data_IF_963604115757
#
_entry.id   IF_963604115757
#
_cell.length_a   1.000
_cell.length_b   1.000
_cell.length_c   1.000
_cell.angle_alpha   90.00
_cell.angle_beta   90.00
_cell.angle_gamma   90.00
#
_symmetry.space_group_name_H-M   'P 1'
#
loop_
_entity.id
_entity.type
_entity.pdbx_description
1 polymer ?
#
# COMPACT_ATOMS: atom_id res chain seq x y z
N UNK A 1 24.21 38.50 45.94
CA UNK A 1 22.59 38.09 46.28
C UNK A 1 22.23 37.13 45.03
N UNK A 2 22.18 36.43 45.16
CA UNK A 2 22.11 34.37 44.48
C UNK A 2 20.72 34.72 44.41
N UNK A 3 19.60 33.97 43.65
CA UNK A 3 18.21 33.45 43.05
C UNK A 3 18.70 32.68 42.07
N UNK A 4 19.00 31.32 42.70
CA UNK A 4 18.97 30.11 42.09
C UNK A 4 17.03 30.14 41.95
N UNK A 5 16.68 29.80 40.73
CA UNK A 5 15.00 29.25 40.73
C UNK A 5 15.21 28.45 39.80
N UNK A 6 14.63 26.64 40.55
CA UNK A 6 14.96 25.43 40.02
C UNK A 6 13.48 25.60 38.89
N UNK A 7 13.95 24.97 37.80
CA UNK A 7 12.74 24.37 36.97
C UNK A 7 12.55 22.42 37.85
N UNK A 8 11.12 22.92 38.23
CA UNK A 8 10.64 21.42 38.30
C UNK A 8 10.79 20.65 37.08
N UNK A 9 11.27 19.20 37.07
CA UNK A 9 10.87 18.80 36.01
C UNK A 9 8.73 18.19 36.55
N UNK A 10 8.16 17.87 35.72
CA UNK A 10 6.66 17.19 35.54
C UNK A 10 7.18 15.97 34.88
N UNK A 11 7.26 14.99 35.69
CA UNK A 11 7.02 13.46 35.55
C UNK A 11 5.19 13.32 35.40
N UNK A 12 4.97 13.15 34.15
CA UNK A 12 3.42 12.83 34.27
C UNK A 12 3.54 11.46 34.55
N UNK A 13 2.65 10.94 35.74
CA UNK A 13 1.71 9.47 36.00
C UNK A 13 1.12 9.11 34.81
N UNK A 14 1.31 7.75 33.83
CA UNK A 14 0.43 7.53 33.86
C UNK A 14 -0.30 6.32 33.93
N UNK A 15 -1.97 6.87 34.92
CA UNK A 15 -2.93 6.35 35.34
C UNK A 15 -2.98 5.17 34.78
N UNK A 16 -2.74 3.57 35.06
CA UNK A 16 -3.70 2.29 34.36
C UNK A 16 -5.19 2.45 35.62
N UNK A 17 -6.10 3.62 34.34
CA UNK A 17 -7.18 2.74 35.47
C UNK A 17 -8.12 1.80 34.77
N UNK A 18 -7.88 0.85 36.00
CA UNK A 18 -9.25 -0.70 35.03
C UNK A 18 -10.31 -0.26 35.66
N UNK A 19 -11.39 0.00 34.17
CA UNK A 19 -12.66 -0.31 34.21
C UNK A 19 -13.38 -1.35 33.60
N UNK A 20 -14.67 -1.60 34.21
CA UNK A 20 -15.22 -3.04 33.61
C UNK A 20 -15.20 -3.08 32.15
N UNK A 21 -14.92 -4.46 31.30
CA UNK A 21 -15.09 -4.57 30.11
C UNK A 21 -16.92 -4.55 30.22
N UNK A 22 -16.87 -3.51 29.66
CA UNK A 22 -18.50 -3.67 28.65
C UNK A 22 -18.47 -4.03 27.76
N UNK A 23 -19.39 -5.10 27.38
CA UNK A 23 -19.24 -6.11 26.16
C UNK A 23 -20.73 -5.45 25.47
N UNK A 24 -20.05 -5.02 24.47
CA UNK A 24 -20.46 -4.43 23.00
C UNK A 24 -20.28 -5.46 22.00
N UNK A 25 -21.77 -5.35 21.66
CA UNK A 25 -22.17 -5.30 20.39
C UNK A 25 -21.81 -6.90 19.07
N UNK A 26 -21.65 -8.43 19.42
CA UNK A 26 -21.66 -9.30 18.31
C UNK A 26 -22.59 -8.80 16.97
N UNK A 27 -21.39 -9.13 15.81
CA UNK A 27 -21.82 -9.61 14.50
C UNK A 27 -21.75 -8.43 13.62
N UNK A 28 -20.73 -8.23 13.23
CA UNK A 28 -20.10 -7.68 11.56
C UNK A 28 -18.55 -7.64 11.57
N UNK A 29 -18.21 -8.72 10.91
CA UNK A 29 -16.87 -9.33 10.96
C UNK A 29 -16.56 -9.31 9.53
N UNK A 30 -15.17 -8.25 9.43
CA UNK A 30 -14.04 -8.33 8.64
C UNK A 30 -13.77 -9.11 7.88
N UNK A 31 -12.83 -9.03 6.67
CA UNK A 31 -11.75 -10.19 5.76
C UNK A 31 -11.82 -11.27 7.32
N UNK A 32 -12.33 -12.38 6.91
CA UNK A 32 -11.89 -13.27 8.38
C UNK A 32 -11.23 -14.04 7.48
N UNK A 33 -10.17 -14.69 7.47
CA UNK A 33 -9.22 -15.61 7.02
C UNK A 33 -9.48 -16.74 7.63
N UNK A 34 -9.73 -17.97 6.59
CA UNK A 34 -10.05 -19.47 7.15
C UNK A 34 -8.66 -19.63 7.83
N UNK A 35 -8.81 -20.24 9.19
CA UNK A 35 -7.79 -20.61 10.30
C UNK A 35 -7.98 -21.64 10.57
N UNK A 36 -9.02 -22.96 10.27
CA UNK A 36 -9.48 -24.27 10.51
C UNK A 36 -8.38 -25.24 10.98
N UNK A 37 -7.68 -25.14 9.79
CA UNK A 37 -5.92 -25.96 10.15
C UNK A 37 -4.77 -25.40 11.22
N UNK A 38 -4.07 -26.58 11.59
CA UNK A 38 -2.91 -26.49 12.39
C UNK A 38 -1.83 -25.40 11.51
N UNK A 39 -2.26 -25.33 10.28
CA UNK A 39 -0.80 -24.41 9.71
C UNK A 39 -1.36 -23.29 8.90
N UNK A 40 -3.07 -23.06 8.96
CA UNK A 40 -3.46 -22.27 8.87
C UNK A 40 -3.39 -21.15 10.12
N UNK A 41 -4.03 -21.62 11.13
CA UNK A 41 -3.63 -21.32 12.70
C UNK A 41 -2.26 -20.97 12.66
N UNK A 42 -1.29 -21.46 12.50
CA UNK A 42 0.53 -21.42 12.74
C UNK A 42 0.62 -20.08 11.56
N UNK A 43 -0.12 -20.01 10.29
CA UNK A 43 0.16 -19.14 9.49
C UNK A 43 -0.15 -17.62 9.94
N UNK A 44 -1.25 -17.54 10.58
CA UNK A 44 -1.80 -16.75 10.85
C UNK A 44 -1.34 -15.90 11.90
N UNK A 45 -0.82 -16.81 13.11
CA UNK A 45 0.08 -16.13 14.35
C UNK A 45 1.48 -15.55 13.81
N UNK A 46 1.80 -15.98 12.62
CA UNK A 46 2.93 -15.38 12.26
C UNK A 46 2.52 -14.30 11.67
N UNK A 47 1.74 -13.74 11.12
CA UNK A 47 0.53 -12.91 10.49
C UNK A 47 0.77 -11.95 11.40
N UNK A 48 0.22 -12.20 12.42
CA UNK A 48 -0.84 -11.18 13.67
C UNK A 48 0.80 -11.01 14.55
N UNK A 49 1.58 -11.38 14.94
CA UNK A 49 3.08 -11.22 15.52
C UNK A 49 3.52 -10.43 15.28
N UNK A 50 3.99 -10.61 13.92
CA UNK A 50 4.71 -9.45 12.78
C UNK A 50 3.94 -7.98 12.86
N UNK A 51 2.85 -8.07 12.85
CA UNK A 51 1.47 -7.19 12.59
C UNK A 51 1.67 -6.19 13.99
N UNK A 52 1.65 -6.70 15.14
CA UNK A 52 2.13 -6.53 16.50
C UNK A 52 3.05 -5.79 17.02
N UNK A 53 4.07 -6.43 16.25
CA UNK A 53 5.21 -5.95 16.62
C UNK A 53 6.32 -4.86 15.82
N UNK A 54 5.06 -5.10 14.76
CA UNK A 54 5.66 -3.78 13.12
C UNK A 54 6.02 -2.14 14.11
N UNK A 55 7.35 -2.14 13.86
CA UNK A 55 7.90 -0.19 14.27
C UNK A 55 8.02 0.51 12.63
N UNK A 56 7.08 1.51 12.92
CA UNK A 56 6.91 2.13 11.38
C UNK A 56 8.78 2.40 11.39
N UNK A 57 9.49 2.24 10.03
CA UNK A 57 10.45 3.13 10.09
C UNK A 57 10.88 4.00 9.49
N UNK A 58 9.95 4.85 8.57
CA UNK A 58 9.64 6.27 7.88
C UNK A 58 9.39 7.10 8.75
N UNK A 59 10.05 8.14 9.26
CA UNK A 59 9.91 9.13 10.22
C UNK A 59 9.85 10.26 9.57
N UNK A 60 8.70 11.85 9.95
CA UNK A 60 9.40 12.62 8.94
C UNK A 60 11.09 13.10 9.32
N UNK A 61 11.75 13.25 7.88
CA UNK A 61 13.36 13.71 8.50
C UNK A 61 12.51 15.45 9.13
N UNK A 62 13.23 15.86 10.26
CA UNK A 62 13.20 17.17 10.63
C UNK A 62 14.19 17.55 10.09
N UNK A 63 14.36 18.55 8.77
CA UNK A 63 15.22 19.13 8.04
C UNK A 63 15.39 20.51 8.72
N UNK A 64 16.54 20.47 9.52
CA UNK A 64 17.84 21.43 10.47
C UNK A 64 18.51 21.80 9.45
N UNK A 65 18.27 22.36 8.57
CA UNK A 65 19.36 22.86 7.80
C UNK A 65 19.83 24.71 8.44
N UNK A 66 21.60 24.16 8.60
CA UNK A 66 22.50 24.77 10.20
C UNK A 66 22.19 26.51 9.57
N UNK A 67 21.49 27.13 9.14
CA UNK A 67 21.50 28.33 8.58
C UNK A 67 20.06 28.61 7.66
N UNK A 68 18.83 27.81 7.57
CA UNK A 68 18.19 28.27 6.91
C UNK A 68 16.85 28.15 7.42
N UNK A 69 15.58 28.50 7.11
CA UNK A 69 14.00 28.44 7.41
C UNK A 69 13.71 26.62 7.33
N UNK A 70 12.87 26.29 7.97
CA UNK A 70 13.40 24.56 7.77
C UNK A 70 12.28 24.49 6.74
N UNK A 71 12.83 24.40 5.93
CA UNK A 71 11.85 23.74 4.28
C UNK A 71 11.27 22.06 4.74
N UNK A 72 10.29 22.22 4.99
CA UNK A 72 9.27 20.85 4.71
C UNK A 72 9.14 20.30 3.17
N UNK A 73 9.83 19.61 3.08
CA UNK A 73 9.43 18.72 1.52
C UNK A 73 8.23 17.89 2.04
N UNK A 74 8.12 17.62 0.30
CA UNK A 74 7.23 16.40 0.29
C UNK A 74 7.52 15.22 0.55
N UNK A 75 6.51 14.66 1.21
CA UNK A 75 6.56 13.28 1.63
C UNK A 75 6.06 11.84 0.54
N UNK A 76 6.31 11.22 -0.04
CA UNK A 76 5.62 9.77 -0.38
C UNK A 76 5.66 8.75 -0.18
N UNK A 77 4.96 8.24 0.05
CA UNK A 77 4.69 6.62 0.15
C UNK A 77 4.74 6.11 -0.70
N UNK A 78 5.13 4.93 -1.17
CA UNK A 78 5.51 4.33 -2.00
C UNK A 78 5.55 2.84 -1.84
N UNK A 79 4.50 2.16 -2.33
CA UNK A 79 4.49 0.68 -2.25
C UNK A 79 4.42 -0.75 -3.50
N UNK A 80 5.43 -1.37 -3.31
CA UNK A 80 5.16 -2.91 -4.28
C UNK A 80 5.14 -4.01 -3.40
N UNK A 81 4.70 -5.25 -3.92
CA UNK A 81 4.85 -6.52 -3.69
C UNK A 81 5.80 -6.98 -3.18
N UNK A 82 6.14 -8.14 -2.50
CA UNK A 82 7.29 -9.38 -2.68
C UNK A 82 6.94 -10.45 -3.90
N UNK A 83 7.48 -11.19 -3.64
CA UNK A 83 7.14 -12.85 -3.77
C UNK A 83 5.36 -13.57 -3.40
N UNK A 84 4.67 -14.19 -4.74
CA UNK A 84 3.99 -14.49 -4.26
C UNK A 84 3.79 -15.38 -4.62
N UNK A 85 3.15 -17.13 -4.21
CA UNK A 85 2.51 -18.30 -5.51
C UNK A 85 3.90 -18.78 -6.35
N UNK A 86 3.71 -18.91 -7.56
CA UNK A 86 5.04 -19.01 -8.43
C UNK A 86 5.52 -18.23 -9.19
N UNK A 87 5.47 -16.94 -8.86
CA UNK A 87 6.40 -15.52 -9.05
C UNK A 87 6.67 -15.38 -7.92
N UNK A 88 8.31 -15.61 -8.00
CA UNK A 88 9.34 -15.84 -7.60
C UNK A 88 9.68 -13.94 -7.33
N UNK A 89 9.48 -13.37 -8.02
CA UNK A 89 10.03 -11.84 -8.59
C UNK A 89 8.91 -10.62 -8.93
N UNK A 90 8.38 -10.01 -7.86
CA UNK A 90 7.17 -9.06 -8.59
C UNK A 90 8.15 -8.10 -8.81
N UNK A 91 7.40 -7.80 -10.11
CA UNK A 91 8.25 -6.63 -10.68
C UNK A 91 7.91 -5.30 -10.14
N UNK A 92 7.23 -4.82 -9.45
CA UNK A 92 6.92 -3.95 -8.54
C UNK A 92 7.56 -3.39 -7.00
N UNK A 93 7.74 -4.67 -6.63
CA UNK A 93 8.71 -4.33 -5.46
C UNK A 93 10.14 -3.97 -5.90
N UNK A 94 10.33 -5.10 -7.02
CA UNK A 94 11.83 -4.67 -7.95
C UNK A 94 11.58 -3.23 -8.07
N UNK A 95 10.75 -2.33 -9.34
CA UNK A 95 10.60 -1.34 -9.45
C UNK A 95 10.72 -0.20 -8.30
N UNK A 96 10.42 -0.62 -7.31
CA UNK A 96 10.36 0.58 -5.95
C UNK A 96 11.57 0.18 -5.29
N UNK A 97 12.84 -1.13 -5.61
CA UNK A 97 13.60 -1.07 -5.34
C UNK A 97 14.85 -0.07 -6.27
N UNK A 98 14.33 -0.05 -7.62
CA UNK A 98 15.38 0.54 -8.26
C UNK A 98 14.56 2.26 -8.14
N UNK A 99 13.66 2.48 -7.71
CA UNK A 99 13.20 3.87 -7.45
C UNK A 99 14.27 4.30 -6.28
N UNK A 100 14.43 3.89 -5.32
CA UNK A 100 15.16 4.06 -4.17
C UNK A 100 16.15 3.23 -3.91
N UNK A 101 17.59 3.67 -3.79
CA UNK A 101 18.66 3.07 -3.56
C UNK A 101 18.87 2.54 -2.41
N UNK A 102 18.52 2.76 -1.16
CA UNK A 102 18.51 2.86 0.06
C UNK A 102 17.45 1.12 0.51
N UNK A 103 16.71 0.84 -0.69
CA UNK A 103 15.90 -0.38 -0.48
C UNK A 103 16.28 -1.36 -1.55
N UNK A 104 16.41 -2.85 -0.73
CA UNK A 104 16.80 -3.86 -1.61
C UNK A 104 15.42 -4.59 -1.75
N UNK A 105 15.32 -5.01 -2.77
CA UNK A 105 14.02 -5.94 -3.09
C UNK A 105 14.51 -7.68 -1.88
N UNK A 106 13.57 -7.89 -1.30
CA UNK A 106 13.85 -8.84 -0.63
C UNK A 106 13.31 -10.46 -1.22
N UNK A 107 15.01 -10.43 -1.95
CA UNK A 107 14.91 -12.21 -2.35
C UNK A 107 14.79 -13.53 -1.64
N UNK A 108 13.36 -13.92 -1.37
CA UNK A 108 13.48 -15.14 -0.38
C UNK A 108 12.53 -16.21 -1.38
N UNK A 109 12.76 -17.32 -1.18
CA UNK A 109 12.14 -18.44 -1.98
C UNK A 109 10.69 -18.71 -0.26
N UNK A 110 9.83 -19.53 -1.33
CA UNK A 110 8.82 -20.02 -0.48
C UNK A 110 9.28 -20.76 0.15
N UNK A 111 8.39 -21.67 1.45
CA UNK A 111 8.96 -22.02 2.55
C UNK A 111 8.61 -23.85 2.02
N UNK A 112 9.07 -24.56 2.39
CA UNK A 112 8.75 -26.23 1.97
C UNK A 112 7.07 -26.48 2.63
N UNK A 113 6.92 -27.22 1.45
CA UNK A 113 5.32 -27.64 1.95
C UNK A 113 5.07 -27.88 3.16
N UNK A 114 3.83 -27.40 3.99
CA UNK A 114 3.50 -27.46 5.12
C UNK A 114 4.42 -27.05 6.37
N UNK A 115 4.94 -25.76 5.89
CA UNK A 115 6.02 -24.76 6.83
C UNK A 115 4.84 -23.20 6.70
N UNK A 116 5.54 -22.56 7.69
CA UNK A 116 4.58 -21.25 7.90
C UNK A 116 6.13 -20.59 7.20
N UNK A 117 5.55 -19.27 6.02
CA UNK A 117 5.99 -18.30 5.25
C UNK A 117 5.99 -17.05 6.03
N UNK A 118 7.32 -17.18 6.76
CA UNK A 118 7.47 -15.54 8.29
C UNK A 118 7.44 -14.59 6.92
N UNK A 119 6.79 -13.37 7.38
CA UNK A 119 6.46 -12.03 6.72
C UNK A 119 7.21 -11.13 7.04
N UNK A 120 8.33 -11.09 7.82
CA UNK A 120 9.19 -10.08 8.09
C UNK A 120 10.62 -10.51 6.90
N UNK A 121 11.03 -11.80 6.04
CA UNK A 121 11.91 -11.40 5.72
C UNK A 121 11.56 -11.37 4.19
N UNK A 122 9.98 -11.43 3.58
CA UNK A 122 9.24 -10.47 2.86
C UNK A 122 9.11 -9.43 2.35
N UNK A 123 9.72 -8.78 4.25
CA UNK A 123 8.89 -6.98 3.98
C UNK A 123 10.28 -6.53 4.02
N UNK A 124 10.35 -5.18 3.49
CA UNK A 124 11.60 -4.31 3.58
C UNK A 124 10.93 -2.69 3.33
N UNK A 125 11.54 -2.19 4.27
CA UNK A 125 11.00 -0.41 3.83
C UNK A 125 12.73 0.25 4.25
N UNK A 126 12.39 1.07 3.52
CA UNK A 126 13.73 1.96 3.73
C UNK A 126 12.89 3.75 3.42
N UNK A 127 14.00 4.65 4.23
CA UNK A 127 13.15 6.21 3.93
C UNK A 127 14.77 6.48 2.96
N UNK A 128 14.85 7.14 2.12
CA UNK A 128 15.33 8.04 1.06
C UNK A 128 14.62 8.95 0.56
N UNK A 129 15.83 9.74 -0.46
CA UNK A 129 15.18 10.48 -1.39
C UNK A 129 15.65 10.26 -2.54
N UNK A 130 14.23 10.94 -3.60
CA UNK A 130 14.27 11.36 -4.55
C UNK A 130 14.38 12.82 -5.46
N UNK A 131 14.99 12.99 -5.82
CA UNK A 131 15.15 14.51 -6.46
C UNK A 131 14.03 14.24 -7.86
N UNK A 132 13.22 15.51 -8.06
CA UNK A 132 12.05 15.37 -9.12
C UNK A 132 12.11 16.57 -10.25
N UNK A 133 12.24 16.52 -11.16
CA UNK A 133 12.08 17.66 -12.28
C UNK A 133 11.36 18.40 -11.86
N UNK A 134 10.45 18.64 -11.12
CA UNK A 134 9.36 19.86 -11.15
C UNK A 134 9.48 20.17 -9.55
N UNK A 135 9.38 19.27 -8.67
CA UNK A 135 9.06 19.54 -7.22
C UNK A 135 10.49 19.44 -6.76
N UNK A 136 11.52 18.99 -7.24
CA UNK A 136 12.82 19.17 -6.61
C UNK A 136 13.12 17.64 -5.15
N UNK A 137 13.86 18.15 -4.29
CA UNK A 137 14.11 17.06 -3.05
C UNK A 137 12.54 16.37 -2.67
N UNK A 138 12.32 15.36 -2.97
CA UNK A 138 11.09 14.63 -2.20
C UNK A 138 11.75 13.45 -1.30
N UNK A 139 11.07 13.08 -0.11
CA UNK A 139 11.51 12.10 0.96
C UNK A 139 10.10 11.17 0.42
N UNK A 140 11.04 9.60 0.18
CA UNK A 140 10.22 8.29 0.22
C UNK A 140 10.23 7.35 0.91
N UNK A 141 9.33 7.21 1.80
CA UNK A 141 8.93 6.14 2.27
C UNK A 141 8.69 4.88 1.27
N UNK A 142 9.45 3.91 1.05
CA UNK A 142 9.75 3.40 0.16
C UNK A 142 9.51 1.67 0.41
N UNK A 143 8.59 0.49 0.23
CA UNK A 143 8.08 -0.32 0.68
C UNK A 143 8.03 -1.56 -0.31
N UNK A 144 8.53 -2.60 0.30
CA UNK A 144 8.06 -4.11 -0.20
C UNK A 144 7.55 -4.80 0.31
N UNK A 145 5.93 -4.96 0.26
CA UNK A 145 5.03 -5.66 0.99
C UNK A 145 5.07 -6.98 1.24
N UNK A 146 4.51 -7.69 2.24
CA UNK A 146 4.40 -9.37 1.82
C UNK A 146 2.92 -9.20 1.45
N UNK A 147 2.54 -10.43 0.20
CA UNK A 147 1.36 -10.77 -0.42
C UNK A 147 0.14 -11.58 0.60
N UNK A 148 0.46 -11.11 1.78
CA UNK A 148 -0.60 -11.62 2.47
C UNK A 148 -1.90 -10.69 3.26
N UNK A 149 -2.76 -11.47 3.24
CA UNK A 149 -4.28 -10.70 3.25
C UNK A 149 -4.08 -10.06 4.95
N UNK A 150 -4.79 -8.96 4.87
CA UNK A 150 -4.68 -7.70 5.89
C UNK A 150 -3.41 -7.20 5.81
N UNK A 151 -2.70 -7.70 5.93
CA UNK A 151 -1.11 -7.46 6.72
C UNK A 151 -0.54 -6.53 6.22
N UNK A 152 -0.26 -6.84 4.39
CA UNK A 152 -0.13 -5.74 3.60
C UNK A 152 -0.98 -4.24 3.82
N UNK A 153 -1.69 -3.86 3.93
CA UNK A 153 -2.69 -2.99 4.15
C UNK A 153 -2.69 -2.33 5.93
N UNK A 154 -1.99 -3.19 7.00
CA UNK A 154 -1.82 -3.00 8.11
C UNK A 154 -0.07 -2.10 8.47
N UNK A 155 0.52 -2.76 7.42
CA UNK A 155 2.37 -2.26 7.06
C UNK A 155 1.82 -1.10 6.80
N UNK A 156 1.22 -0.38 5.83
CA UNK A 156 1.00 0.68 5.02
C UNK A 156 0.48 1.49 5.64
N UNK A 157 -0.44 1.14 6.60
CA UNK A 157 -1.48 1.98 7.40
C UNK A 157 -0.50 2.82 8.58
N UNK A 158 -0.13 1.59 9.29
CA UNK A 158 1.25 1.89 10.09
C UNK A 158 2.48 2.78 10.46
N UNK A 159 3.25 2.88 8.62
CA UNK A 159 3.79 3.82 7.99
C UNK A 159 2.93 5.31 7.35
N UNK A 160 2.12 5.35 7.25
CA UNK A 160 0.94 6.43 6.90
C UNK A 160 0.66 6.84 8.14
N UNK A 161 0.26 6.63 9.26
CA UNK A 161 0.29 7.44 10.52
C UNK A 161 1.29 7.91 11.16
N UNK A 162 2.66 7.45 11.15
CA UNK A 162 4.24 7.67 11.27
C UNK A 162 4.82 8.76 10.64
N UNK A 163 4.15 8.66 9.20
CA UNK A 163 5.64 9.33 8.32
C UNK A 163 4.89 10.71 7.38
N UNK A 164 3.04 10.55 7.62
CA UNK A 164 2.14 11.27 6.98
C UNK A 164 2.46 12.05 5.91
N UNK A 165 2.07 10.98 4.56
CA UNK A 165 2.72 11.31 3.67
C UNK A 165 1.66 12.83 2.62
N UNK A 166 2.75 13.08 2.01
CA UNK A 166 1.49 14.33 1.20
C UNK A 166 0.93 13.31 -0.31
N UNK A 167 1.71 12.15 -0.37
CA UNK A 167 1.01 11.08 -1.89
C UNK A 167 1.22 9.66 -1.21
N UNK A 168 0.24 8.79 -1.46
CA UNK A 168 0.29 7.35 -1.36
C UNK A 168 0.25 6.68 -3.00
N UNK A 169 1.37 6.12 -2.98
CA UNK A 169 1.75 5.36 -4.50
C UNK A 169 1.66 4.23 -3.67
N UNK A 170 0.28 3.16 -4.35
CA UNK A 170 0.29 1.41 -4.37
C UNK A 170 0.75 0.80 -5.52
N UNK A 171 1.18 0.14 -5.60
CA UNK A 171 1.69 -0.45 -6.96
C UNK A 171 1.93 -1.98 -6.28
N UNK A 172 0.57 -3.11 -7.98
CA UNK A 172 0.94 -4.42 -7.94
C UNK A 172 1.17 -4.69 -9.44
N UNK A 173 1.33 -6.08 -9.58
CA UNK A 173 1.18 -6.54 -10.77
C UNK A 173 -0.35 -7.32 -12.10
N UNK A 174 -0.27 -6.23 -12.78
CA UNK A 174 -1.56 -7.29 -13.62
C UNK A 174 -1.00 -8.05 -14.84
N UNK A 175 -1.67 -9.05 -15.70
CA UNK A 175 -0.99 -9.19 -17.04
C UNK A 175 0.43 -9.70 -17.04
N UNK A 176 0.63 -10.16 -17.88
CA UNK A 176 2.23 -10.29 -18.58
C UNK A 176 2.63 -9.15 -19.57
N UNK A 177 2.07 -8.58 -20.25
CA UNK A 177 1.64 -7.33 -21.32
C UNK A 177 0.77 -6.49 -21.22
N UNK A 178 0.86 -5.04 -20.76
CA UNK A 178 -0.58 -4.44 -20.15
C UNK A 178 0.01 -2.78 -20.61
N UNK A 179 -0.77 -1.87 -21.04
CA UNK A 179 -0.86 -0.78 -20.42
C UNK A 179 -0.35 -0.25 -18.69
N UNK A 180 0.13 0.70 -18.29
CA UNK A 180 -0.07 0.91 -17.04
C UNK A 180 -1.44 1.28 -16.72
N UNK A 181 -2.40 0.58 -15.66
CA UNK A 181 -3.56 0.54 -14.69
C UNK A 181 -3.59 1.56 -13.88
N UNK A 182 -4.09 2.68 -14.55
CA UNK A 182 -4.19 3.59 -13.02
C UNK A 182 -5.69 3.34 -12.20
N UNK A 183 -5.72 2.59 -11.24
CA UNK A 183 -7.05 2.32 -11.02
C UNK A 183 -7.64 3.50 -10.28
N UNK A 184 -9.02 4.28 -10.83
CA UNK A 184 -10.13 4.51 -10.47
C UNK A 184 -10.60 4.81 -8.99
N UNK A 185 -10.89 3.42 -8.41
CA UNK A 185 -11.34 3.03 -7.25
C UNK A 185 -10.98 1.87 -6.96
N UNK A 186 -11.52 1.30 -5.44
CA UNK A 186 -11.05 0.27 -4.94
C UNK A 186 -12.63 -0.88 -4.20
N UNK A 187 -13.13 -1.88 -4.02
CA UNK A 187 -13.65 -2.30 -3.41
C UNK A 187 -14.12 -3.12 -2.82
N UNK A 188 -14.83 -3.31 -1.51
CA UNK A 188 -15.09 -3.67 -0.34
C UNK A 188 -15.40 -5.38 -0.52
N UNK A 189 -14.42 -5.90 -1.21
CA UNK A 189 -14.58 -7.48 -1.58
C UNK A 189 -13.59 -8.32 -2.01
N UNK A 190 -13.09 -9.38 -1.00
CA UNK A 190 -12.22 -9.90 -1.30
C UNK A 190 -12.72 -11.33 -1.87
N UNK A 191 -11.49 -11.75 -2.70
CA UNK A 191 -11.47 -13.49 -3.70
C UNK A 191 -11.17 -13.97 -2.86
N UNK A 192 -12.14 -15.57 -2.56
CA UNK A 192 -11.53 -16.41 -1.87
C UNK A 192 -10.50 -17.28 -2.33
N UNK A 193 -9.03 -16.74 -2.32
CA UNK A 193 -7.66 -17.47 -3.08
C UNK A 193 -6.67 -17.29 -1.99
N UNK A 194 -6.12 -18.62 -1.87
CA UNK A 194 -4.78 -18.45 -0.74
C UNK A 194 -3.73 -17.10 -1.71
N UNK A 195 -3.14 -16.50 -0.47
CA UNK A 195 -2.41 -15.65 -0.38
C UNK A 195 -0.79 -16.36 -0.51
N UNK A 196 -0.16 -15.18 -0.77
CA UNK A 196 1.77 -15.82 -1.32
C UNK A 196 1.71 -16.42 -0.25
N UNK A 197 1.53 -16.92 0.98
CA UNK A 197 1.97 -18.05 1.62
C UNK A 197 1.30 -19.44 1.08
N UNK A 198 0.82 -19.88 0.48
CA UNK A 198 -0.05 -20.66 -0.23
C UNK A 198 -1.08 -21.67 0.76
N UNK A 199 -1.30 -20.96 2.13
CA UNK A 199 -1.94 -21.21 3.76
C UNK A 199 -3.22 -20.19 3.88
N UNK A 200 -3.37 -19.14 3.85
CA UNK A 200 -4.45 -18.39 4.16
C UNK A 200 -5.57 -17.65 3.33
N UNK A 201 -6.41 -18.00 3.72
CA UNK A 201 -7.43 -16.87 2.27
C UNK A 201 -8.73 -17.15 2.47
N UNK A 202 -9.06 -15.99 3.03
CA UNK A 202 -11.14 -15.48 3.01
C UNK A 202 -11.84 -16.88 2.95
N UNK A 203 -12.77 -16.60 4.37
CA UNK A 203 -13.74 -17.88 4.44
C UNK A 203 -14.58 -18.35 2.93
N UNK A 204 -15.02 -16.99 2.94
CA UNK A 204 -16.09 -16.91 1.37
C UNK A 204 -15.65 -16.06 0.13
N UNK A 205 -15.98 -16.71 -0.96
CA UNK A 205 -15.96 -15.62 -2.04
C UNK A 205 -16.99 -14.41 -1.54
N UNK A 206 -16.03 -13.19 -2.13
CA UNK A 206 -17.27 -11.66 -1.42
C UNK A 206 -17.37 -11.43 -0.16
N UNK A 207 -16.43 -11.98 0.23
CA UNK A 207 -15.96 -11.57 1.96
C UNK A 207 -15.81 -9.88 2.00
N UNK A 208 -16.74 -9.34 2.57
CA UNK A 208 -15.95 -7.43 2.93
C UNK A 208 -14.71 -7.23 3.58
N UNK A 209 -13.85 -6.95 2.79
CA UNK A 209 -12.77 -6.10 3.30
C UNK A 209 -12.67 -5.92 4.90
N UNK A 210 -13.46 -4.62 5.12
CA UNK A 210 -13.94 -4.41 6.12
C UNK A 210 -15.84 -4.47 6.58
N UNK A 211 -15.78 -5.37 7.38
CA UNK A 211 -17.83 -5.87 7.32
C UNK A 211 -18.49 -4.04 8.01
N UNK A 212 -17.91 -3.58 8.89
CA UNK A 212 -18.35 -2.33 9.64
C UNK A 212 -18.62 -0.81 8.43
N UNK A 213 -18.11 -1.55 7.17
CA UNK A 213 -18.44 -0.23 6.27
C UNK A 213 -19.75 -0.44 5.84
N UNK A 214 -20.14 0.75 5.11
CA UNK A 214 -21.41 0.56 5.07
C UNK A 214 -21.80 0.52 3.42
N UNK A 215 -22.93 0.51 3.35
CA UNK A 215 -23.59 -0.11 1.49
C UNK A 215 -22.53 0.83 0.60
N UNK A 216 -23.15 2.49 1.37
CA UNK A 216 -22.29 3.62 0.77
C UNK A 216 -20.61 3.61 0.11
N UNK A 217 -20.12 2.95 1.21
CA UNK A 217 -18.51 2.23 1.37
C UNK A 217 -18.39 1.21 0.29
N UNK A 218 -19.26 0.34 -0.30
CA UNK A 218 -18.70 -0.26 -0.97
C UNK A 218 -17.46 -0.30 -2.18
N UNK A 219 -17.68 1.12 -2.49
CA UNK A 219 -17.32 1.08 -3.96
C UNK A 219 -16.71 2.73 -3.32
N UNK A 220 -14.85 2.74 -3.67
CA UNK A 220 -14.59 3.87 -3.10
C UNK A 220 -13.45 4.34 -4.21
N UNK A 221 -13.96 5.45 -4.68
CA UNK A 221 -12.80 6.65 -5.60
C UNK A 221 -12.08 6.36 -4.80
N UNK A 222 -10.36 6.65 -5.38
CA UNK A 222 -9.19 6.78 -5.47
C UNK A 222 -8.75 8.36 -5.97
N UNK A 223 -8.03 8.74 -5.11
CA UNK A 223 -7.59 10.34 -5.36
C UNK A 223 -6.59 10.71 -5.92
N UNK A 224 -6.97 10.92 -7.22
CA UNK A 224 -5.53 11.59 -7.97
C UNK A 224 -5.89 12.89 -9.19
N UNK A 225 -4.94 13.81 -9.18
CA UNK A 225 -4.68 14.70 -10.30
C UNK A 225 -5.00 13.97 -11.68
N UNK A 226 -5.61 12.99 -11.88
CA UNK A 226 -5.82 12.16 -13.25
C UNK A 226 -4.87 12.20 -14.43
N UNK A 227 -5.38 13.38 -15.04
CA UNK A 227 -5.29 14.18 -16.21
C UNK A 227 -3.62 14.35 -16.31
N UNK A 228 -3.13 15.24 -15.21
CA UNK A 228 -2.01 16.08 -14.92
C UNK A 228 -1.12 14.15 -14.98
N UNK A 229 -1.08 13.30 -14.00
CA UNK A 229 -0.78 12.79 -13.98
C UNK A 229 -0.43 11.60 -15.00
N UNK A 230 -1.23 11.00 -15.90
CA UNK A 230 -1.27 10.20 -16.59
C UNK A 230 -0.50 11.03 -18.31
N UNK A 231 -0.85 12.46 -18.24
CA UNK A 231 0.16 13.03 -18.80
C UNK A 231 1.45 12.83 -18.75
N UNK A 232 2.20 12.84 -17.50
CA UNK A 232 3.70 12.88 -16.84
C UNK A 232 3.72 11.34 -17.41
N UNK A 233 2.74 10.47 -16.55
CA UNK A 233 3.24 9.00 -17.31
C UNK A 233 3.56 8.91 -18.18
N UNK A 234 2.50 8.71 -19.25
CA UNK A 234 2.57 8.74 -21.15
C UNK A 234 3.83 9.47 -21.97
N UNK A 235 3.74 10.54 -21.45
CA UNK A 235 5.34 11.26 -21.81
C UNK A 235 6.92 10.48 -21.62
N UNK A 236 6.62 9.91 -19.90
CA UNK A 236 7.87 9.11 -19.62
C UNK A 236 7.86 7.45 -20.22
N UNK A 237 6.83 6.93 -20.32
CA UNK A 237 6.66 6.13 -21.01
C UNK A 237 7.43 6.04 -22.76
N UNK A 238 6.44 7.10 -23.39
CA UNK A 238 7.44 7.49 -24.89
C UNK A 238 8.70 7.65 -24.63
N UNK A 239 9.12 8.13 -23.81
CA UNK A 239 10.74 8.64 -23.72
C UNK A 239 11.15 7.48 -23.42
N UNK A 240 11.39 6.47 -22.27
CA UNK A 240 11.80 5.44 -21.88
C UNK A 240 11.33 4.04 -22.68
N UNK A 241 10.25 3.81 -23.63
CA UNK A 241 9.85 3.27 -24.62
C UNK A 241 10.88 2.46 -25.84
N UNK A 242 12.02 2.70 -26.04
CA UNK A 242 12.89 2.47 -26.57
C UNK A 242 13.99 1.83 -26.13
N UNK A 243 14.00 1.96 -24.62
CA UNK A 243 14.84 0.96 -23.32
C UNK A 243 14.40 0.11 -23.61
N UNK A 244 15.98 -1.26 -24.36
CA UNK A 244 15.45 -2.40 -24.54
C UNK A 244 16.18 -3.27 -23.28
N UNK A 245 15.71 -4.55 -23.12
CA UNK A 245 16.46 -5.54 -22.58
C UNK A 245 16.31 -7.06 -23.48
N UNK A 246 17.53 -8.00 -24.03
CA UNK A 246 17.72 -8.51 -24.72
C UNK A 246 17.09 -8.56 -25.96
N UNK A 247 17.25 -7.40 -26.83
CA UNK A 247 16.30 -7.07 -28.07
C UNK A 247 14.90 -6.63 -27.97
N UNK A 248 14.15 -6.78 -26.82
CA UNK A 248 12.84 -6.44 -26.12
C UNK A 248 12.53 -4.83 -25.85
N UNK A 249 12.04 -3.94 -26.85
CA UNK A 249 11.63 -2.54 -26.20
C UNK A 249 11.08 -2.47 -24.51
N UNK A 250 10.58 -1.47 -23.94
CA UNK A 250 9.77 -1.40 -22.82
C UNK A 250 8.53 -1.41 -23.31
N UNK A 251 8.41 -0.66 -24.15
CA UNK A 251 6.96 -0.54 -24.96
C UNK A 251 6.58 -1.43 -25.55
N UNK A 252 7.56 -2.90 -26.21
CA UNK A 252 6.36 -3.85 -26.41
C UNK A 252 5.83 -4.66 -24.86
N UNK A 253 6.33 -4.02 -23.86
CA UNK A 253 5.60 -4.61 -22.54
C UNK A 253 4.66 -3.66 -21.69
N UNK A 254 5.03 -2.50 -21.96
CA UNK A 254 4.63 -1.72 -21.15
C UNK A 254 3.83 -0.44 -22.54
N UNK A 255 2.65 -0.84 -22.42
CA UNK A 255 1.88 -0.51 -23.33
C UNK A 255 1.52 1.04 -23.78
N UNK A 256 1.43 2.04 -22.88
CA UNK A 256 0.97 3.18 -22.31
C UNK A 256 0.48 2.95 -21.20
N UNK A 257 -0.86 4.41 -20.56
CA UNK A 257 -1.55 4.58 -19.28
C UNK A 257 -2.73 4.43 -20.01
N UNK A 258 -3.59 3.77 -19.02
CA UNK A 258 -5.10 3.49 -19.18
C UNK A 258 -5.54 3.67 -17.52
N UNK A 259 -7.11 4.87 -18.01
CA UNK A 259 -7.83 4.73 -16.59
C UNK A 259 -8.73 3.41 -16.34
N UNK A 260 -8.32 2.45 -15.26
CA UNK A 260 -9.17 1.05 -15.11
C UNK A 260 -10.11 1.73 -13.92
N UNK A 261 -11.42 1.34 -14.62
CA UNK A 261 -12.65 1.68 -13.69
C UNK A 261 -12.96 0.63 -12.47
N UNK A 262 -14.21 0.80 -11.96
CA UNK A 262 -14.18 -0.02 -10.26
C UNK A 262 -16.06 0.29 -10.31
N UNK A 263 -16.91 -0.53 -9.89
CA UNK A 263 -16.25 -2.17 -9.45
C UNK A 263 -15.45 -2.75 -10.61
N UNK A 264 -14.41 -3.37 -10.38
CA UNK A 264 -14.04 -4.54 -11.38
C UNK A 264 -14.00 -5.80 -10.81
N UNK A 265 -14.91 -6.97 -10.94
CA UNK A 265 -14.55 -8.13 -10.12
C UNK A 265 -13.56 -8.93 -10.45
N UNK A 266 -12.56 -8.61 -11.13
CA UNK A 266 -11.34 -9.10 -11.42
C UNK A 266 -10.45 -8.11 -10.59
N UNK A 267 -10.71 -7.28 -10.39
CA UNK A 267 -9.75 -6.61 -9.19
C UNK A 267 -10.17 -7.04 -7.68
N UNK A 268 -10.26 -7.89 -7.09
CA UNK A 268 -11.13 -8.52 -5.73
C UNK A 268 -9.63 -8.96 -4.72
N UNK A 269 -8.51 -9.32 -5.22
CA UNK A 269 -7.58 -9.79 -4.93
C UNK A 269 -6.78 -9.22 -4.20
N UNK A 270 -5.37 -9.60 -3.53
CA UNK A 270 -4.73 -8.08 -2.26
C UNK A 270 -4.50 -6.94 -3.17
N UNK A 271 -4.17 -6.67 -4.24
CA UNK A 271 -4.18 -5.39 -4.95
C UNK A 271 -5.07 -4.21 -4.43
N UNK A 272 -6.43 -5.10 -4.30
CA UNK A 272 -8.05 -4.17 -4.20
C UNK A 272 -7.48 -4.28 -2.11
N UNK A 273 -7.49 -5.40 -1.67
CA UNK A 273 -7.17 -5.49 -0.45
C UNK A 273 -6.73 -4.32 0.70
N UNK A 274 -5.07 -4.43 -0.29
CA UNK A 274 -4.68 -3.21 -0.04
C UNK A 274 -5.00 -1.58 -0.42
N UNK A 275 -5.76 -1.50 -1.35
CA UNK A 275 -5.62 -0.07 -2.13
C UNK A 275 -7.24 0.28 -0.98
N UNK A 276 -8.22 -0.74 -1.22
CA UNK A 276 -9.44 -0.48 0.14
C UNK A 276 -9.48 -0.28 0.99
N UNK A 277 -8.56 -0.90 1.83
CA UNK A 277 -8.57 -0.80 3.24
C UNK A 277 -7.68 0.02 3.85
N UNK A 278 -6.69 0.75 3.00
CA UNK A 278 -6.01 2.03 3.13
C UNK A 278 -6.46 3.08 3.12
N UNK A 279 -6.95 3.28 1.81
CA UNK A 279 -8.36 4.24 1.28
C UNK A 279 -9.64 4.65 2.18
N UNK A 280 -10.21 3.38 2.82
CA UNK A 280 -11.19 3.33 3.81
C UNK A 280 -10.87 3.83 5.22
N UNK A 281 -9.71 3.43 5.44
CA UNK A 281 -9.00 4.33 6.77
C UNK A 281 -8.91 5.44 6.94
N UNK A 282 -7.56 6.17 5.53
CA UNK A 282 -7.52 7.45 5.71
C UNK A 282 -9.11 8.11 5.09
N UNK A 283 -9.70 7.81 4.48
CA UNK A 283 -11.14 8.53 4.71
C UNK A 283 -11.95 8.69 5.87
N UNK A 284 -11.50 7.35 6.92
CA UNK A 284 -12.21 7.42 8.34
C UNK A 284 -11.34 7.56 9.60
N UNK A 285 -11.17 8.87 9.74
CA UNK A 285 -9.99 9.00 10.75
C UNK A 285 -10.42 9.00 11.77
N UNK A 286 -9.90 8.17 13.09
CA UNK A 286 -10.34 7.77 14.47
C UNK A 286 -11.33 6.80 14.41
N UNK A 287 -11.46 6.23 13.39
CA UNK A 287 -12.31 5.05 13.37
C UNK A 287 -11.60 3.67 13.73
N UNK A 288 -11.93 3.07 14.08
CA UNK A 288 -11.07 1.43 14.92
C UNK A 288 -11.84 0.66 13.79
N UNK A 289 -10.77 -0.06 13.12
CA UNK A 289 -11.21 -1.18 12.24
C UNK A 289 -10.17 -2.39 12.87
N UNK A 290 -11.71 -3.82 12.71
CA UNK A 290 -10.79 -5.05 12.73
C UNK A 290 -10.43 -5.55 11.44
N UNK A 291 -8.77 -5.94 11.27
CA UNK A 291 -7.71 -6.63 10.46
C UNK A 291 -7.66 -7.84 11.09
N UNK A 292 -7.15 -8.63 9.98
CA UNK A 292 -6.67 -9.65 10.51
C UNK A 292 -7.01 -10.56 11.18
N UNK A 293 -8.50 -10.89 10.95
CA UNK A 293 -9.86 -11.47 11.74
C UNK A 293 -9.42 -12.92 11.66
N UNK A 294 -9.54 -14.14 13.12
CA UNK A 294 -9.20 -15.40 12.39
C UNK A 294 -10.69 -15.82 12.37
N UNK A 295 -11.30 -17.17 11.84
CA UNK A 295 -12.07 -17.43 11.62
C UNK A 295 -12.46 -18.53 12.74
N UNK A 296 -11.37 -19.44 12.98
CA UNK A 296 -11.41 -20.09 14.41
C UNK A 296 -10.99 -19.69 15.60
N UNK A 297 -10.96 -18.89 16.17
CA UNK A 297 -10.37 -18.45 17.23
C UNK A 297 -10.04 -19.32 18.23
N UNK A 298 -9.05 -19.20 19.07
CA UNK A 298 -8.66 -20.15 19.91
C UNK A 298 -8.20 -19.70 21.50
N UNK A 299 -8.81 -20.17 22.46
CA UNK A 299 -8.60 -19.77 23.47
C UNK A 299 -7.15 -19.34 24.04
N UNK A 300 -6.99 -18.11 24.27
CA UNK A 300 -5.49 -17.65 24.68
C UNK A 300 -4.87 -16.92 23.75
N UNK A 301 -5.06 -16.35 22.66
CA UNK A 301 -5.04 -16.19 21.78
C UNK A 301 -5.81 -14.54 21.16
N UNK A 302 -4.95 -13.87 20.63
CA UNK A 302 -5.68 -12.88 19.93
C UNK A 302 -6.21 -13.20 18.59
N UNK A 303 -7.73 -12.67 18.41
CA UNK A 303 -8.41 -13.14 16.98
C UNK A 303 -8.30 -12.00 15.56
N UNK A 304 -7.54 -10.99 16.35
CA UNK A 304 -7.71 -10.02 15.50
C UNK A 304 -6.59 -8.87 15.62
N UNK A 305 -6.51 -7.95 14.78
CA UNK A 305 -6.23 -6.64 15.31
C UNK A 305 -6.74 -5.59 15.04
N UNK A 306 -7.08 -4.58 16.49
CA UNK A 306 -7.49 -3.37 15.80
C UNK A 306 -6.88 -2.16 15.59
N UNK A 307 -7.11 -1.33 14.14
CA UNK A 307 -6.36 -0.77 13.31
C UNK A 307 -6.99 0.92 13.50
N UNK A 308 -6.19 1.52 13.59
CA UNK A 308 -6.70 3.27 13.50
C UNK A 308 -5.70 3.78 12.74
N UNK A 309 -6.18 4.85 11.98
CA UNK A 309 -5.40 6.58 11.59
C UNK A 309 -5.81 7.84 12.61
N UNK A 310 -5.06 8.18 13.28
CA UNK A 310 -5.54 9.62 14.30
C UNK A 310 -5.39 10.67 13.24
N UNK A 311 -4.98 10.96 12.74
CA UNK A 311 -4.68 12.04 11.50
C UNK A 311 -5.49 12.10 10.56
N UNK A 312 -6.11 12.89 10.09
CA UNK A 312 -7.26 12.97 8.81
C UNK A 312 -6.05 12.88 7.47
N UNK A 313 -6.14 12.29 6.67
CA UNK A 313 -5.37 11.74 5.82
C UNK A 313 -6.59 11.68 4.29
N UNK A 314 -7.64 12.32 4.88
CA UNK A 314 -8.96 12.25 4.00
C UNK A 314 -9.38 12.90 2.39
N UNK A 315 -8.11 13.97 2.49
CA UNK A 315 -7.61 15.13 1.03
C UNK A 315 -6.26 14.21 0.60
N UNK A 316 -5.61 13.35 1.16
CA UNK A 316 -4.30 13.02 0.99
C UNK A 316 -4.55 12.13 -0.16
N UNK A 317 -3.73 12.62 -1.60
CA UNK A 317 -3.72 11.99 -3.16
C UNK A 317 -3.43 10.39 -2.75
N UNK A 318 -4.28 9.52 -3.54
CA UNK A 318 -3.94 7.74 -3.40
C UNK A 318 -3.95 7.40 -4.28
N UNK A 319 -3.24 6.39 -4.72
CA UNK A 319 -3.62 5.74 -6.24
C UNK A 319 -3.09 4.44 -6.01
N UNK A 320 -3.90 3.46 -6.61
CA UNK A 320 -3.30 2.19 -6.86
C UNK A 320 -3.47 1.70 -8.31
N UNK A 321 -1.99 1.36 -8.88
CA UNK A 321 -1.19 1.16 -10.28
C UNK A 321 -0.74 0.09 -10.83
N UNK A 322 -1.34 -0.66 -11.86
CA UNK A 322 -1.11 -1.99 -12.19
C UNK A 322 -0.34 -2.46 -12.98
N UNK A 323 1.21 -3.10 -12.92
CA UNK A 323 2.46 -2.46 -13.86
C UNK A 323 2.45 -3.79 -14.50
N UNK A 324 2.94 -4.42 -15.62
CA UNK A 324 2.90 -5.88 -16.40
C UNK A 324 3.63 -6.37 -15.28
N UNK A 325 3.13 -7.79 -15.53
CA UNK A 325 4.01 -8.96 -14.53
C UNK A 325 6.05 -9.17 -14.70
N UNK A 326 5.89 -8.78 -16.07
CA UNK A 326 7.06 -9.50 -16.87
C UNK A 326 8.46 -8.73 -17.05
N UNK A 327 7.96 -6.98 -16.35
CA UNK A 327 9.15 -6.07 -16.28
C UNK A 327 10.29 -6.72 -15.13
N UNK A 328 11.76 -6.83 -15.78
CA UNK A 328 12.78 -7.01 -15.18
C UNK A 328 14.36 -6.69 -15.28
N UNK A 329 15.24 -6.98 -15.01
CA UNK A 329 16.38 -6.79 -15.17
C UNK A 329 16.81 -4.64 -15.85
N UNK A 330 17.12 -4.74 -17.06
CA UNK A 330 17.43 -3.11 -17.79
C UNK A 330 16.03 -2.45 -17.26
N UNK A 331 15.02 -3.10 -17.70
CA UNK A 331 13.57 -2.24 -17.83
C UNK A 331 13.41 -1.49 -16.29
N UNK A 332 13.94 -2.71 -15.44
CA UNK A 332 13.31 -2.14 -13.95
C UNK A 332 13.68 -0.26 -13.67
N UNK A 333 15.19 -0.11 -14.09
CA UNK A 333 15.33 1.28 -14.10
C UNK A 333 14.58 2.57 -14.95
N UNK A 334 14.23 2.09 -16.35
CA UNK A 334 13.07 2.64 -16.97
C UNK A 334 11.66 3.14 -16.31
N UNK A 335 11.08 1.54 -15.72
CA UNK A 335 10.09 1.76 -15.07
C UNK A 335 10.31 2.95 -13.68
N UNK A 336 11.18 2.53 -13.42
CA UNK A 336 11.15 3.47 -12.07
C UNK A 336 11.90 5.03 -12.53
N UNK A 337 11.78 5.55 -13.13
CA UNK A 337 11.59 6.61 -14.30
C UNK A 337 10.13 7.03 -14.30
N UNK A 338 9.67 6.05 -14.92
CA UNK A 338 8.09 6.32 -15.17
C UNK A 338 7.46 6.23 -14.19
N UNK A 339 8.05 5.61 -12.74
CA UNK A 339 7.52 6.10 -11.40
C UNK A 339 7.81 7.43 -10.84
N UNK A 340 8.48 8.05 -11.14
CA UNK A 340 9.09 8.94 -10.83
C UNK A 340 8.40 10.51 -11.38
N UNK A 341 8.22 10.01 -12.73
CA UNK A 341 7.24 10.97 -13.56
C UNK A 341 5.44 11.13 -12.95
N UNK A 342 5.35 9.69 -12.59
CA UNK A 342 3.63 9.71 -12.09
C UNK A 342 3.77 10.38 -10.68
N UNK A 343 4.58 10.34 -9.63
CA UNK A 343 5.08 11.19 -8.28
C UNK A 343 4.73 12.84 -8.60
N UNK A 344 6.29 13.18 -9.54
CA UNK A 344 6.28 14.54 -10.05
C UNK A 344 5.34 15.15 -10.30
N UNK A 345 4.42 14.55 -11.45
CA UNK A 345 2.92 14.88 -11.80
C UNK A 345 2.35 14.93 -10.65
N UNK A 346 2.24 14.28 -10.17
CA UNK A 346 0.60 14.74 -8.62
C UNK A 346 1.68 15.54 -8.11
N UNK A 347 2.92 15.35 -7.50
CA UNK A 347 3.32 16.48 -6.35
C UNK A 347 3.07 18.13 -7.00
N UNK A 348 3.42 18.02 -8.32
CA UNK A 348 3.90 19.23 -9.16
C UNK A 348 2.35 19.87 -9.48
N UNK A 349 1.31 19.15 -8.93
CA UNK A 349 -0.22 19.61 -9.31
C UNK A 349 -0.52 19.95 -8.23
N UNK A 350 -0.50 19.86 -7.08
CA UNK A 350 -0.18 19.97 -5.50
C UNK A 350 0.76 21.17 -4.97
N UNK A 351 1.64 21.36 -5.57
CA UNK A 351 2.77 22.01 -4.76
C UNK A 351 2.55 23.77 -6.22
N UNK A 352 2.71 23.42 -7.25
CA UNK A 352 2.75 24.41 -8.27
C UNK A 352 1.59 25.02 -8.78
N UNK A 353 0.86 23.79 -8.98
CA UNK A 353 -0.79 24.64 -9.80
C UNK A 353 -1.75 24.87 -8.62
N UNK A 354 -1.67 24.13 -8.02
CA UNK A 354 -2.84 23.78 -6.51
C UNK A 354 -3.97 23.65 -7.17
N UNK A 355 -3.79 22.59 -8.19
CA UNK A 355 -4.91 21.85 -8.31
C UNK A 355 -5.19 20.19 -7.49
N UNK A 356 -6.10 20.37 -6.55
CA UNK A 356 -6.75 19.53 -6.05
C UNK A 356 -7.20 17.99 -6.35
N UNK A 357 -6.31 16.99 -5.80
CA UNK A 357 -6.78 15.35 -6.36
C UNK A 357 -8.15 15.38 -6.61
N UNK A 358 -8.56 14.85 -6.96
CA UNK A 358 -10.23 14.53 -7.21
C UNK A 358 -9.97 13.32 -7.53
N UNK A 359 -11.55 12.80 -7.01
CA UNK A 359 -12.30 11.70 -7.03
C UNK A 359 -12.16 10.66 -8.19
N UNK A 360 -11.74 9.18 -8.54
CA UNK A 360 -11.80 8.63 -9.84
C UNK A 360 -12.99 8.50 -10.33
N UNK A 361 -13.59 8.38 -11.64
CA UNK A 361 -14.83 8.64 -11.87
C UNK A 361 -14.58 7.57 -13.08
N UNK A 362 -16.14 6.65 -12.97
CA UNK A 362 -15.92 5.30 -13.99
C UNK A 362 -16.13 6.48 -15.74
N UNK A 363 -16.65 7.76 -15.49
CA UNK A 363 -17.35 8.57 -16.55
C UNK A 363 -15.84 8.63 -17.79
N UNK A 364 -14.72 8.72 -17.00
CA UNK A 364 -13.18 8.63 -17.63
C UNK A 364 -12.80 7.20 -17.81
N UNK A 365 -12.79 6.29 -17.70
CA UNK A 365 -12.66 4.68 -17.32
C UNK A 365 -12.23 4.72 -19.41
N UNK A 366 -10.95 4.18 -19.03
CA UNK A 366 -10.77 3.36 -20.36
C UNK A 366 -10.85 1.99 -20.85
N UNK A 367 -10.50 0.96 -19.82
CA UNK A 367 -11.11 -0.53 -18.86
C UNK A 367 -12.50 -0.68 -18.50
N UNK A 368 -13.18 -1.10 -19.22
CA UNK A 368 -14.24 -1.04 -18.57
C UNK A 368 -14.29 -2.02 -17.64
N UNK A 369 -15.62 -1.88 -16.36
CA UNK A 369 -15.29 -2.82 -15.36
C UNK A 369 -15.68 -4.13 -15.49
N UNK A 370 -15.94 -4.38 -16.38
CA UNK A 370 -16.39 -6.31 -16.90
C UNK A 370 -15.65 -6.66 -17.51
N UNK A 371 -14.07 -5.46 -18.28
CA UNK A 371 -13.68 -6.13 -19.63
C UNK A 371 -13.01 -7.68 -18.58
N UNK A 372 -12.55 -8.79 -19.60
CA UNK A 372 -11.91 -9.97 -19.52
C UNK A 372 -10.28 -9.50 -18.99
N UNK A 373 -10.20 -8.64 -17.93
CA UNK A 373 -8.64 -8.43 -17.74
C UNK A 373 -7.78 -9.69 -17.85
N UNK A 374 -6.85 -9.16 -18.70
CA UNK A 374 -6.03 -10.18 -18.65
C UNK A 374 -5.67 -10.87 -17.27
N UNK A 375 -5.41 -11.76 -17.44
CA UNK A 375 -5.28 -12.78 -15.79
C UNK A 375 -5.30 -12.10 -14.57
N UNK A 376 -5.20 -11.58 -14.05
CA UNK A 376 -4.64 -10.56 -12.62
C UNK A 376 -4.43 -12.04 -11.87
N UNK A 377 -3.37 -12.50 -10.98
CA UNK A 377 -2.93 -13.33 -10.52
C UNK A 377 -3.54 -13.47 -9.38
#
# INVERSE_FOLDING_TARGET
MSRILSLLALLGCLGIACGPADQHGSDEQSVTVDTESELAWAQYLANLEYAQSYLPTCLPASVVDDEGPQVERPRVLVTGFGRFQSNRQNATGEVVSALLDELTYPLTDPPADGQIDPPAPQTAVALGRVELPKVGEVDVCAMVLPVFWDLAAVLVLAEIEAFAPDFVLLNGIAGWRQPLWLELGSINRARALEDGSDVLMPIEEGAPLIATASEDDYARPLLLSWHTVRAAVDGAIEAHGPDERDGTPLSDILQGARFAGYPRSSNTYLCNNTAYTVGYLMDHPGDTVRLLEASHPREGFDDGLDVVLSEDHSGTPRVFVHWPSNLEGEHLGSAAAVMRALIDGQLDALVNDGEPPTPGDNEIAELEPDAPGGDTY
#
